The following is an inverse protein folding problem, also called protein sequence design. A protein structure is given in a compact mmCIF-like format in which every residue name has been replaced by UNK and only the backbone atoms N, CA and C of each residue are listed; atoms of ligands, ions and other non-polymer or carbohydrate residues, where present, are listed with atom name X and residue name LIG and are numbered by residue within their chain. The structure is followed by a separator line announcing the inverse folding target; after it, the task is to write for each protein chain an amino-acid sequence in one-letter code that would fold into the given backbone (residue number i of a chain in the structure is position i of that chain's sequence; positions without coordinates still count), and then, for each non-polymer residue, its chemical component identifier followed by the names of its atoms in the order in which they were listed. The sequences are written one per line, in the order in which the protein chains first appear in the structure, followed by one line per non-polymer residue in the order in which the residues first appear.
data_IF_064668456970
#
_entry.id   IF_064668456970
#
_cell.length_a   1.000
_cell.length_b   1.000
_cell.length_c   1.000
_cell.angle_alpha   90.00
_cell.angle_beta   90.00
_cell.angle_gamma   90.00
#
_symmetry.space_group_name_H-M   'P 1'
#
loop_
_entity.id
_entity.type
_entity.pdbx_description
1 polymer ?
#
# COMPACT_ATOMS: atom_id res chain seq x y z
N UNK A 1 24.59 22.68 -36.04
CA UNK A 1 23.60 21.71 -36.64
C UNK A 1 23.10 20.57 -35.94
N UNK A 2 22.57 20.33 -35.00
CA UNK A 2 22.37 19.44 -33.87
C UNK A 2 21.17 18.39 -34.98
N UNK A 3 20.92 17.06 -34.99
CA UNK A 3 20.46 16.38 -35.84
C UNK A 3 19.26 15.92 -35.31
N UNK A 4 18.16 16.17 -35.66
CA UNK A 4 16.91 16.11 -35.67
C UNK A 4 16.44 14.47 -34.39
N UNK A 5 17.35 13.25 -34.79
CA UNK A 5 17.04 12.23 -34.10
C UNK A 5 17.80 12.71 -32.79
N UNK A 6 18.63 13.18 -32.50
CA UNK A 6 19.09 13.15 -31.16
C UNK A 6 17.63 13.93 -30.49
N UNK A 7 17.58 15.08 -30.86
CA UNK A 7 15.96 15.59 -30.11
C UNK A 7 15.05 14.81 -30.09
N UNK A 8 14.14 13.52 -30.85
CA UNK A 8 13.51 12.55 -31.32
C UNK A 8 13.58 11.87 -29.73
N UNK A 9 14.58 11.16 -29.63
CA UNK A 9 15.40 10.46 -29.03
C UNK A 9 15.51 10.56 -27.47
N UNK A 10 15.61 12.07 -27.03
CA UNK A 10 15.48 12.43 -25.63
C UNK A 10 14.07 12.89 -25.66
N UNK A 11 13.58 13.56 -26.78
CA UNK A 11 11.83 13.63 -26.13
C UNK A 11 11.21 12.21 -25.82
N UNK A 12 10.97 10.90 -26.39
CA UNK A 12 11.08 9.90 -25.97
C UNK A 12 11.76 9.28 -24.74
N UNK A 13 12.73 9.85 -24.46
CA UNK A 13 13.04 9.56 -23.12
C UNK A 13 12.80 9.86 -21.91
N UNK A 14 12.70 11.09 -22.10
CA UNK A 14 11.55 11.93 -21.35
C UNK A 14 10.26 11.75 -21.08
N UNK A 15 9.44 11.48 -22.07
CA UNK A 15 8.27 10.96 -21.90
C UNK A 15 8.08 9.90 -21.28
N UNK A 16 9.37 8.72 -21.55
CA UNK A 16 9.07 7.66 -20.57
C UNK A 16 9.61 7.87 -19.33
N UNK A 17 10.62 8.40 -18.79
CA UNK A 17 11.24 8.91 -17.68
C UNK A 17 9.91 9.54 -17.01
N UNK A 18 9.22 10.28 -17.16
CA UNK A 18 7.94 11.29 -16.80
C UNK A 18 6.90 10.36 -16.67
N UNK A 19 6.47 9.39 -17.59
CA UNK A 19 5.93 8.45 -17.30
C UNK A 19 6.31 7.24 -16.24
N UNK A 20 7.17 6.72 -15.84
CA UNK A 20 7.85 5.92 -14.86
C UNK A 20 8.22 6.82 -13.54
N UNK A 21 8.12 8.05 -13.25
CA UNK A 21 7.75 8.66 -12.25
C UNK A 21 6.75 8.96 -11.77
N UNK A 22 5.77 8.74 -12.61
CA UNK A 22 4.35 8.38 -12.34
C UNK A 22 3.64 7.35 -11.46
N UNK A 23 4.16 6.62 -11.97
CA UNK A 23 3.73 5.25 -11.50
C UNK A 23 5.39 4.80 -10.36
N UNK A 24 5.30 5.05 -9.33
CA UNK A 24 6.02 4.64 -8.13
C UNK A 24 4.97 3.61 -7.35
N UNK A 25 5.31 2.36 -8.07
CA UNK A 25 4.39 1.27 -7.16
C UNK A 25 4.51 0.84 -5.76
N UNK A 26 4.21 1.68 -5.24
CA UNK A 26 3.90 1.50 -3.60
C UNK A 26 3.95 0.24 -3.31
N UNK A 27 4.56 -0.87 -3.18
CA UNK A 27 4.93 -2.25 -2.62
C UNK A 27 3.86 -2.02 -0.97
N UNK A 28 3.22 -3.20 -0.74
CA UNK A 28 2.70 -3.42 1.04
C UNK A 28 3.84 -3.43 1.61
N UNK A 29 4.78 -4.38 0.71
CA UNK A 29 6.08 -4.72 2.12
C UNK A 29 6.35 -3.20 2.57
N UNK A 30 6.21 -2.42 1.30
CA UNK A 30 7.24 -1.18 2.56
C UNK A 30 6.19 -0.26 3.28
N UNK A 31 5.72 -0.71 3.68
CA UNK A 31 4.44 -0.55 4.60
C UNK A 31 4.72 -0.77 5.90
N UNK A 32 5.61 -2.36 6.15
CA UNK A 32 5.43 -2.98 7.16
C UNK A 32 6.45 -2.56 8.41
N UNK A 33 7.48 -2.27 8.28
CA UNK A 33 8.64 -1.23 8.96
C UNK A 33 7.81 -0.35 9.83
N UNK A 34 6.64 0.75 9.36
CA UNK A 34 6.27 1.30 10.50
C UNK A 34 4.85 1.14 10.49
N UNK A 35 4.31 0.62 9.80
CA UNK A 35 2.91 0.09 9.94
C UNK A 35 2.09 -1.05 10.44
N UNK A 36 2.92 -1.68 10.85
CA UNK A 36 2.12 -3.21 11.70
C UNK A 36 2.93 -3.00 13.11
N UNK A 37 1.61 -3.35 13.84
CA UNK A 37 1.43 -4.31 15.36
C UNK A 37 1.18 -5.33 15.70
N UNK A 38 2.39 -5.96 15.75
CA UNK A 38 2.01 -7.25 16.65
C UNK A 38 1.20 -6.90 18.18
N UNK A 39 0.18 -7.89 18.45
CA UNK A 39 -0.34 -7.82 20.11
C UNK A 39 -0.19 -9.30 20.30
N UNK A 40 0.32 -9.62 21.26
CA UNK A 40 -0.81 -10.82 21.73
C UNK A 40 -1.83 -10.53 22.78
N UNK A 41 -2.72 -11.51 22.41
CA UNK A 41 -4.11 -11.53 23.15
C UNK A 41 -4.35 -12.77 23.89
N UNK A 42 -4.23 -12.93 24.88
CA UNK A 42 -3.96 -14.66 25.48
C UNK A 42 -3.12 -15.14 24.81
N UNK A 43 -3.08 -16.28 24.26
CA UNK A 43 -2.25 -16.84 23.39
C UNK A 43 -2.41 -16.79 21.92
N UNK A 44 -2.89 -15.37 21.58
CA UNK A 44 -3.24 -15.54 20.10
C UNK A 44 -1.97 -14.79 19.91
N UNK A 45 -1.59 -14.68 18.28
CA UNK A 45 -0.91 -13.72 18.31
C UNK A 45 -1.86 -12.65 16.79
N UNK A 46 -1.62 -11.50 17.43
CA UNK A 46 -2.85 -10.72 16.53
C UNK A 46 -1.97 -9.67 15.14
N UNK A 47 -2.25 -9.42 14.19
CA UNK A 47 -1.28 -8.39 13.38
C UNK A 47 -2.36 -7.28 13.05
N UNK A 48 -2.39 -6.03 13.66
CA UNK A 48 -3.02 -4.57 12.94
C UNK A 48 -1.92 -4.26 12.77
N UNK A 49 -2.72 -2.57 12.29
CA UNK A 49 -2.01 -1.08 11.60
C UNK A 49 -1.79 -0.54 12.67
N UNK A 50 -0.50 0.05 13.02
CA UNK A 50 -0.54 1.10 13.71
C UNK A 50 -1.05 2.19 13.74
N UNK A 51 -1.41 3.25 14.96
CA UNK A 51 -2.78 3.93 14.86
C UNK A 51 -2.05 5.06 13.89
N UNK A 52 -1.06 5.08 13.32
CA UNK A 52 -0.28 5.94 12.34
C UNK A 52 -1.04 5.70 11.23
N UNK A 53 -1.18 4.57 10.62
CA UNK A 53 -1.30 3.85 9.42
C UNK A 53 -3.04 3.30 8.99
N UNK A 54 -3.85 3.22 10.38
CA UNK A 54 -5.22 3.09 10.73
C UNK A 54 -5.70 4.31 10.05
N UNK A 55 -4.92 5.71 10.63
CA UNK A 55 -5.62 7.21 10.51
C UNK A 55 -5.58 6.98 9.14
N UNK A 56 -4.62 7.17 8.61
CA UNK A 56 -3.84 7.32 7.14
C UNK A 56 -4.92 6.41 5.91
N UNK A 57 -5.23 5.35 6.19
CA UNK A 57 -6.18 4.60 5.74
C UNK A 57 -7.65 4.93 5.44
N UNK A 58 -8.05 5.78 7.12
CA UNK A 58 -9.48 6.13 7.22
C UNK A 58 -9.68 7.15 6.20
N UNK A 59 -8.71 8.47 6.30
CA UNK A 59 -8.07 9.63 5.51
C UNK A 59 -8.63 9.07 4.40
N UNK A 60 -7.95 8.55 3.57
CA UNK A 60 -8.15 7.58 2.42
C UNK A 60 -9.08 7.56 1.36
N UNK A 61 -9.58 6.66 2.74
CA UNK A 61 -11.24 6.13 2.17
C UNK A 61 -12.46 7.40 2.32
N UNK A 62 -12.09 8.48 2.86
CA UNK A 62 -12.72 9.26 3.44
C UNK A 62 -12.67 10.42 2.17
N UNK A 63 -11.63 10.64 1.57
CA UNK A 63 -11.26 10.80 0.52
C UNK A 63 -11.81 9.75 -0.96
N UNK A 64 -11.49 8.81 -0.88
CA UNK A 64 -12.69 7.99 -1.70
C UNK A 64 -13.94 7.97 -2.00
N UNK A 65 -14.73 8.46 -0.56
CA UNK A 65 -16.25 8.30 -0.99
C UNK A 65 -16.42 10.12 -1.27
N UNK A 66 -15.71 10.84 -1.29
CA UNK A 66 -16.02 11.94 -1.92
C UNK A 66 -15.47 12.39 -3.27
N UNK A 67 -14.99 11.08 -3.93
CA UNK A 67 -14.49 10.96 -5.32
C UNK A 67 -13.16 12.19 -5.40
N UNK A 68 -12.32 12.36 -3.97
CA UNK A 68 -11.14 13.68 -4.19
C UNK A 68 -9.94 13.07 -3.89
N UNK A 69 -9.53 11.52 -4.39
CA UNK A 69 -7.84 10.74 -4.34
C UNK A 69 -7.30 11.45 -5.56
N UNK A 70 -6.33 11.95 -5.21
CA UNK A 70 -4.95 11.83 -6.16
C UNK A 70 -5.00 10.25 -6.68
N UNK A 71 -3.82 10.27 -7.93
CA UNK A 71 -3.62 8.75 -8.18
C UNK A 71 -2.59 7.90 -7.35
N UNK A 72 -1.59 9.38 -6.74
CA UNK A 72 -0.51 8.38 -5.65
C UNK A 72 -1.09 7.98 -4.79
N UNK A 73 -2.38 8.84 -3.88
CA UNK A 73 -3.16 8.18 -3.13
C UNK A 73 -3.71 6.99 -3.14
N UNK A 74 -4.49 7.24 -4.39
CA UNK A 74 -5.25 5.45 -5.11
C UNK A 74 -4.28 4.60 -4.70
N UNK A 75 -3.05 4.51 -5.54
CA UNK A 75 -1.95 3.69 -5.25
C UNK A 75 -1.77 3.44 -3.65
N UNK A 76 -1.56 4.56 -2.54
CA UNK A 76 -1.07 4.56 -1.43
C UNK A 76 -2.49 3.63 -0.77
N UNK A 77 -3.80 3.87 -1.14
CA UNK A 77 -4.85 2.82 -0.68
C UNK A 77 -5.11 1.62 -1.00
N UNK A 78 -4.56 1.43 -2.21
CA UNK A 78 -4.40 0.35 -2.68
C UNK A 78 -3.37 -0.99 -1.96
N UNK A 79 -1.91 -0.27 -1.97
CA UNK A 79 -0.98 -1.30 -1.02
C UNK A 79 -1.52 -1.34 0.29
N UNK A 80 -2.22 -0.66 1.23
CA UNK A 80 -2.61 -0.74 2.50
C UNK A 80 -3.86 -1.59 2.42
N UNK A 81 -5.00 -1.13 1.54
CA UNK A 81 -5.96 -2.56 1.13
C UNK A 81 -5.52 -4.02 1.40
N UNK A 82 -4.14 -3.82 0.36
CA UNK A 82 -3.55 -5.09 0.24
C UNK A 82 -3.14 -6.14 1.63
N UNK A 83 -2.56 -4.93 2.47
CA UNK A 83 -2.01 -5.44 4.04
C UNK A 83 -3.46 -5.67 4.95
N UNK A 84 -4.68 -5.38 4.81
CA UNK A 84 -5.84 -5.15 5.36
C UNK A 84 -5.87 -6.66 5.30
N UNK A 85 -6.46 -7.19 3.82
CA UNK A 85 -6.61 -8.32 3.60
C UNK A 85 -5.55 -9.72 3.67
N UNK A 86 -4.12 -9.54 3.97
CA UNK A 86 -2.97 -9.99 4.11
C UNK A 86 -3.59 -10.49 6.15
N UNK A 87 -3.58 -9.51 6.56
CA UNK A 87 -3.64 -9.64 8.23
C UNK A 87 -4.67 -10.09 8.42
N UNK A 88 -6.30 -9.96 7.68
CA UNK A 88 -7.51 -10.48 8.20
C UNK A 88 -7.34 -11.70 7.88
N UNK A 89 -6.60 -12.60 6.65
CA UNK A 89 -6.31 -13.63 6.28
C UNK A 89 -5.71 -14.37 7.80
N UNK A 90 -4.38 -13.66 8.16
CA UNK A 90 -3.48 -14.39 9.10
C UNK A 90 -4.13 -14.17 10.24
N UNK A 91 -4.60 -13.35 11.11
CA UNK A 91 -5.75 -13.84 12.11
C UNK A 91 -6.75 -14.75 12.05
N UNK A 92 -7.36 -14.28 11.17
CA UNK A 92 -8.49 -15.41 11.20
C UNK A 92 -7.97 -17.23 10.98
N UNK A 93 -6.21 -17.28 10.43
CA UNK A 93 -5.63 -19.10 10.32
C UNK A 93 -5.12 -18.77 11.39
N UNK A 94 -5.12 -18.08 12.65
CA UNK A 94 -4.28 -18.23 14.09
C UNK A 94 -6.04 -18.61 15.11
N UNK A 95 -6.81 -17.76 14.79
CA UNK A 95 -7.85 -18.12 15.55
C UNK A 95 -8.42 -19.27 15.41
N UNK A 96 -8.74 -19.52 14.37
CA UNK A 96 -8.98 -20.88 14.21
C UNK A 96 -8.29 -22.23 14.23
N UNK A 97 -6.79 -22.25 14.67
CA UNK A 97 -6.08 -23.07 14.83
C UNK A 97 -6.00 -23.46 16.64
N UNK A 98 -6.43 -22.30 17.34
CA UNK A 98 -6.57 -21.69 18.81
C UNK A 98 -8.01 -22.66 19.33
N UNK A 99 -8.85 -22.73 18.33
CA UNK A 99 -10.02 -22.64 18.30
C UNK A 99 -10.43 -24.35 18.22
N UNK A 100 -9.03 -25.08 17.53
CA UNK A 100 -8.91 -26.40 17.49
C UNK A 100 -8.32 -27.28 18.51
N UNK A 101 -8.30 -27.13 19.46
CA UNK A 101 -7.22 -27.46 20.24
C UNK A 101 -7.63 -27.07 21.77
N UNK A 102 -9.09 -26.59 21.76
CA UNK A 102 -9.95 -26.55 23.06
C UNK A 102 -11.10 -27.27 23.14
#
# INVERSE_FOLDING_TARGET
MIKPQIFFNDKIKKTKDNLLMTTTLVKPSQLLPEGICIQHINNLILFKFTDKLGERMQELLDKNKLDTLTPEEAIELEAIGELDDIFSYINSAVAAQDHAHS
#
